data_IF_928955405927
#
_entry.id   IF_928955405927
#
_cell.length_a   1.000
_cell.length_b   1.000
_cell.length_c   1.000
_cell.angle_alpha   90.00
_cell.angle_beta   90.00
_cell.angle_gamma   90.00
#
_symmetry.space_group_name_H-M   'P 1'
#
loop_
_entity.id
_entity.type
_entity.pdbx_description
1 polymer ?
#
# COMPACT_ATOMS: atom_id res chain seq x y z
N UNK A 1 35.56 9.54 36.69
CA UNK A 1 36.54 8.17 35.99
C UNK A 1 35.15 7.68 35.06
N UNK A 2 36.37 7.57 33.32
CA UNK A 2 35.48 7.33 32.73
C UNK A 2 35.99 5.97 32.45
N UNK A 3 34.64 4.93 32.24
CA UNK A 3 35.14 3.30 32.35
C UNK A 3 35.20 3.52 30.59
N UNK A 4 36.73 2.76 30.12
CA UNK A 4 36.69 2.30 28.94
C UNK A 4 36.29 1.81 28.19
N UNK A 5 35.02 1.01 28.61
CA UNK A 5 34.65 -0.12 28.31
C UNK A 5 33.04 0.18 27.39
N UNK A 6 32.70 1.13 27.56
CA UNK A 6 31.60 2.05 27.77
C UNK A 6 31.43 2.78 26.41
N UNK A 7 32.88 3.65 25.88
CA UNK A 7 32.81 4.31 25.13
C UNK A 7 34.19 3.77 23.80
N UNK A 8 33.84 2.56 23.50
CA UNK A 8 34.49 2.04 22.20
C UNK A 8 33.36 2.69 21.12
N UNK A 9 34.21 3.39 20.05
CA UNK A 9 33.37 3.98 18.87
C UNK A 9 33.07 2.63 17.92
N UNK A 10 33.69 1.45 17.74
CA UNK A 10 33.28 0.55 16.96
C UNK A 10 32.20 -0.41 17.83
N UNK A 11 31.86 -0.70 18.88
CA UNK A 11 31.00 -1.29 19.36
C UNK A 11 29.70 -0.49 19.63
N UNK A 12 29.85 1.24 19.49
CA UNK A 12 28.53 1.80 19.25
C UNK A 12 28.62 1.85 17.94
N UNK A 13 29.05 1.68 17.04
CA UNK A 13 28.93 1.30 15.42
C UNK A 13 28.54 0.33 15.33
N UNK A 14 28.52 -0.72 15.54
CA UNK A 14 27.90 -2.44 15.87
C UNK A 14 26.57 -2.18 15.97
N UNK A 15 26.32 -1.29 17.30
CA UNK A 15 25.10 -1.58 17.54
C UNK A 15 24.42 -0.31 16.51
N UNK A 16 24.78 0.70 16.40
CA UNK A 16 24.26 1.21 15.54
C UNK A 16 23.75 0.67 13.80
N UNK A 17 24.92 -0.25 13.75
CA UNK A 17 24.87 -0.97 12.08
C UNK A 17 23.89 -2.39 12.19
N UNK A 18 23.51 -2.55 13.85
CA UNK A 18 22.87 -4.12 13.78
C UNK A 18 21.02 -3.31 14.06
N UNK A 19 20.93 -1.61 15.14
CA UNK A 19 19.80 -1.07 15.11
C UNK A 19 19.12 -0.79 13.20
N UNK A 20 20.19 -0.44 12.36
CA UNK A 20 20.15 0.07 10.98
C UNK A 20 19.24 -1.42 10.33
N UNK A 21 19.67 -2.51 10.86
CA UNK A 21 19.88 -3.67 10.25
C UNK A 21 18.11 -4.33 10.28
N UNK A 22 17.79 -4.16 11.53
CA UNK A 22 16.63 -4.62 12.15
C UNK A 22 15.43 -3.93 11.73
N UNK A 23 16.07 -2.09 11.60
CA UNK A 23 14.89 -1.02 10.79
C UNK A 23 15.05 -1.10 9.53
N UNK A 24 15.93 -2.04 8.57
CA UNK A 24 15.96 -2.57 7.21
C UNK A 24 14.86 -3.72 6.86
N UNK A 25 13.46 -2.96 6.23
CA UNK A 25 12.72 -4.09 5.59
C UNK A 25 13.47 -4.97 4.95
N UNK A 26 13.08 -6.24 4.74
CA UNK A 26 13.59 -7.44 3.43
C UNK A 26 13.79 -6.96 1.95
N UNK A 27 14.89 -6.38 1.94
CA UNK A 27 14.74 -5.46 0.18
C UNK A 27 14.33 -6.37 -0.46
N UNK A 28 13.00 -7.17 -0.93
CA UNK A 28 12.76 -8.29 -1.98
C UNK A 28 11.40 -8.69 -1.56
N UNK A 29 10.86 -8.06 -0.57
CA UNK A 29 9.06 -8.71 -0.33
C UNK A 29 8.00 -7.90 -1.17
N UNK A 30 8.00 -7.18 -0.51
CA UNK A 30 6.83 -6.16 -1.06
C UNK A 30 7.01 -4.48 -1.16
N UNK A 31 6.62 -4.11 -1.96
CA UNK A 31 6.58 -2.72 -2.49
C UNK A 31 5.29 -1.89 -2.26
N UNK A 32 4.61 -1.01 -1.74
CA UNK A 32 3.41 -0.63 -2.03
C UNK A 32 3.26 0.35 -3.25
N UNK A 33 3.93 1.29 -3.23
CA UNK A 33 4.19 1.90 -4.89
C UNK A 33 3.97 1.38 -5.78
N UNK A 34 4.71 0.08 -6.26
CA UNK A 34 4.81 -1.05 -7.57
C UNK A 34 2.91 -1.47 -7.25
N UNK A 35 2.69 -1.81 -6.38
CA UNK A 35 1.38 -2.90 -6.05
C UNK A 35 -0.04 -1.60 -6.12
N UNK A 36 0.28 0.02 -6.00
CA UNK A 36 -0.53 0.54 -6.43
C UNK A 36 -0.56 1.06 -7.69
N UNK A 37 0.81 0.84 -8.34
CA UNK A 37 1.26 1.44 -9.47
C UNK A 37 0.74 0.76 -10.59
N UNK A 38 0.20 -0.87 -9.98
CA UNK A 38 -0.11 -1.46 -10.87
C UNK A 38 -1.61 -2.23 -10.99
N UNK A 39 -2.31 -1.47 -9.51
CA UNK A 39 -4.12 -1.51 -9.42
C UNK A 39 -4.14 -0.07 -10.21
N UNK A 40 -3.72 1.06 -10.55
CA UNK A 40 -3.75 2.00 -11.34
C UNK A 40 -3.92 1.22 -12.61
N UNK A 41 -2.96 1.18 -13.22
CA UNK A 41 -3.41 0.63 -14.46
C UNK A 41 -4.29 -0.38 -14.74
N UNK A 42 -4.78 -1.51 -14.14
CA UNK A 42 -5.88 -2.03 -14.28
C UNK A 42 -7.48 -0.91 -14.24
N UNK A 43 -6.93 -0.13 -13.50
CA UNK A 43 -8.26 0.84 -13.21
C UNK A 43 -8.95 1.44 -14.01
N UNK A 44 -7.25 2.08 -14.98
CA UNK A 44 -7.12 3.07 -15.75
C UNK A 44 -7.67 2.94 -17.08
N UNK A 45 -8.36 1.60 -17.18
CA UNK A 45 -8.53 0.80 -18.76
C UNK A 45 -10.35 0.87 -18.82
N UNK A 46 -10.30 0.62 -17.38
CA UNK A 46 -12.01 0.60 -17.27
C UNK A 46 -12.98 2.06 -17.34
N UNK A 47 -12.00 2.89 -16.69
CA UNK A 47 -12.36 4.63 -15.93
C UNK A 47 -12.03 5.45 -16.56
N UNK A 48 -12.59 6.73 -16.91
CA UNK A 48 -12.22 8.18 -17.56
C UNK A 48 -12.37 9.41 -16.62
N UNK A 49 -12.03 8.90 -14.97
CA UNK A 49 -11.99 9.64 -14.39
C UNK A 49 -10.67 9.85 -13.89
N UNK A 50 -10.33 11.11 -12.86
CA UNK A 50 -8.80 11.67 -12.74
C UNK A 50 -8.69 10.66 -11.55
N UNK A 51 -8.03 9.76 -11.74
CA UNK A 51 -7.03 8.86 -10.46
C UNK A 51 -5.84 9.32 -9.91
N UNK A 52 -5.73 10.35 -8.47
CA UNK A 52 -4.78 10.30 -8.01
C UNK A 52 -3.78 9.43 -7.14
N UNK A 53 -2.45 9.23 -7.63
CA UNK A 53 -1.41 8.19 -6.95
C UNK A 53 -0.51 8.79 -6.55
N UNK A 54 0.32 8.19 -5.28
CA UNK A 54 0.88 8.71 -4.52
C UNK A 54 1.47 7.81 -3.54
N UNK A 55 2.61 7.58 -2.92
CA UNK A 55 3.44 6.65 -2.19
C UNK A 55 4.89 6.55 -2.05
N UNK A 56 5.53 5.62 -1.16
CA UNK A 56 6.47 5.07 -0.32
C UNK A 56 6.87 3.79 -1.31
N UNK A 57 7.68 3.04 -0.83
CA UNK A 57 7.93 1.25 -1.03
C UNK A 57 6.86 1.21 0.17
N UNK A 58 6.87 1.93 1.43
CA UNK A 58 6.16 1.11 2.61
C UNK A 58 4.65 1.36 2.63
N UNK A 59 4.21 2.58 2.03
CA UNK A 59 3.09 2.68 2.20
C UNK A 59 2.54 4.10 0.48
N UNK A 60 1.42 3.48 -0.24
CA UNK A 60 1.00 4.40 -1.27
C UNK A 60 -0.44 4.16 -1.04
N UNK A 61 -1.08 5.35 -1.89
CA UNK A 61 -2.44 5.03 -2.19
C UNK A 61 -3.02 5.48 -3.60
N UNK A 62 -3.97 5.10 -3.90
CA UNK A 62 -4.64 5.86 -5.09
C UNK A 62 -5.98 6.26 -4.67
N UNK A 63 -6.67 7.65 -4.95
CA UNK A 63 -8.01 7.94 -4.62
C UNK A 63 -8.97 8.95 -6.02
N UNK A 64 -9.92 8.58 -5.73
CA UNK A 64 -10.81 9.07 -7.40
C UNK A 64 -11.25 10.47 -6.66
N UNK A 65 -11.68 11.20 -7.37
CA UNK A 65 -13.01 12.51 -7.12
C UNK A 65 -13.98 12.24 -6.82
N UNK A 66 -14.73 10.58 -6.64
CA UNK A 66 -15.58 10.41 -6.63
C UNK A 66 -15.66 9.92 -4.93
N UNK A 67 -14.32 10.26 -4.26
CA UNK A 67 -14.27 9.44 -2.81
C UNK A 67 -13.81 8.14 -2.77
N UNK A 68 -13.51 7.14 -3.47
CA UNK A 68 -12.78 6.11 -3.31
C UNK A 68 -11.41 6.42 -3.33
N UNK A 69 -10.74 5.81 -1.49
CA UNK A 69 -9.32 5.89 -1.68
C UNK A 69 -8.99 4.41 -0.86
N UNK A 70 -8.10 3.99 -2.21
CA UNK A 70 -7.72 2.60 -1.62
C UNK A 70 -6.11 2.79 -0.94
N UNK A 71 -5.82 2.12 -0.03
CA UNK A 71 -4.57 2.37 1.14
C UNK A 71 -3.69 1.23 0.38
N UNK A 72 -2.24 1.11 0.41
CA UNK A 72 -1.77 0.28 0.00
C UNK A 72 -0.72 -0.02 1.39
N UNK A 73 -0.37 -0.77 2.11
CA UNK A 73 0.40 -0.94 3.20
C UNK A 73 0.37 -2.15 3.80
N UNK A 74 1.78 -2.96 3.97
CA UNK A 74 2.21 -4.13 4.75
C UNK A 74 1.46 -5.75 3.83
N UNK A 75 1.54 -5.29 2.40
CA UNK A 75 1.06 -6.36 1.86
C UNK A 75 -0.53 -6.57 1.50
N UNK A 76 -1.38 -5.24 1.91
CA UNK A 76 -2.86 -5.24 1.63
C UNK A 76 -3.15 -3.87 0.80
N UNK A 77 -3.99 -3.97 0.20
CA UNK A 77 -4.70 -2.98 -0.34
C UNK A 77 -5.93 -2.78 0.85
N UNK A 78 -6.37 -1.79 1.10
CA UNK A 78 -7.41 -1.69 1.69
C UNK A 78 -8.43 -0.25 1.63
N UNK A 79 -9.76 -0.31 1.33
CA UNK A 79 -10.55 0.76 1.18
C UNK A 79 -11.96 0.54 1.82
N UNK A 80 -12.85 1.89 2.14
CA UNK A 80 -14.49 1.35 2.29
C UNK A 80 -15.13 1.39 1.30
N UNK A 81 -16.20 0.43 1.54
CA UNK A 81 -17.12 -0.39 0.97
C UNK A 81 -18.49 0.79 0.41
N UNK A 82 -19.18 0.65 -0.21
CA UNK A 82 -20.56 1.65 -0.50
C UNK A 82 -21.43 1.52 1.13
N UNK A 83 -20.96 0.64 2.46
CA UNK A 83 -21.59 0.67 3.66
C UNK A 83 -20.54 1.44 4.28
N UNK A 84 -19.47 1.29 3.99
CA UNK A 84 -18.18 2.03 4.62
C UNK A 84 -17.93 1.07 5.66
N UNK A 85 -17.70 0.19 5.51
CA UNK A 85 -17.30 -1.17 5.98
C UNK A 85 -15.99 -1.52 5.14
N UNK A 86 -14.36 -1.27 5.93
CA UNK A 86 -13.29 -1.72 5.55
C UNK A 86 -13.08 -3.16 4.81
N UNK A 87 -12.39 -2.59 3.58
CA UNK A 87 -12.90 -4.05 3.03
C UNK A 87 -10.99 -4.24 2.59
N UNK A 88 -10.13 -5.33 3.09
CA UNK A 88 -8.86 -5.55 2.47
C UNK A 88 -8.49 -6.52 1.37
N UNK A 89 -7.78 -6.50 1.15
CA UNK A 89 -7.28 -7.34 -0.51
C UNK A 89 -6.12 -7.79 -0.53
N UNK A 90 -5.21 -8.79 -0.69
CA UNK A 90 -3.62 -8.81 -0.75
C UNK A 90 -3.05 -7.89 -2.22
N UNK A 91 -1.91 -7.56 -1.91
CA UNK A 91 -1.97 -6.40 -2.66
C UNK A 91 -0.74 -6.97 -3.98
N UNK A 92 -0.47 -8.24 -3.88
CA UNK A 92 0.08 -9.30 -4.46
C UNK A 92 -1.21 -9.88 -5.75
N UNK A 93 -2.36 -9.41 -5.47
CA UNK A 93 -3.21 -9.37 -6.62
C UNK A 93 -4.34 -7.92 -7.43
N UNK A 94 -3.71 -7.14 -7.71
CA UNK A 94 -3.94 -5.68 -8.43
C UNK A 94 -5.18 -6.30 -9.24
N UNK A 95 -5.00 -7.10 -10.03
CA UNK A 95 -6.50 -7.53 -10.67
C UNK A 95 -7.33 -8.09 -9.70
N UNK A 96 -7.52 -8.66 -9.08
CA UNK A 96 -8.43 -9.27 -8.10
C UNK A 96 -9.14 -7.77 -7.42
N UNK A 97 -8.16 -6.86 -6.74
CA UNK A 97 -8.54 -5.80 -6.32
C UNK A 97 -9.28 -4.94 -7.03
N UNK A 98 -8.74 -4.59 -8.20
CA UNK A 98 -9.57 -4.17 -9.70
C UNK A 98 -11.07 -4.73 -9.84
N UNK A 99 -10.89 -6.00 -10.05
CA UNK A 99 -12.27 -6.19 -10.10
C UNK A 99 -13.61 -6.54 -9.60
N UNK A 100 -12.84 -6.05 -7.79
CA UNK A 100 -14.06 -5.82 -6.91
C UNK A 100 -14.19 -4.73 -7.36
N UNK A 101 -13.37 -3.62 -7.07
CA UNK A 101 -13.68 -2.24 -7.17
C UNK A 101 -14.39 -1.46 -8.38
N UNK A 102 -14.29 -2.17 -9.47
CA UNK A 102 -15.24 -2.46 -10.63
C UNK A 102 -16.60 -2.34 -10.62
N UNK A 103 -16.81 -4.25 -9.45
CA UNK A 103 -18.13 -4.45 -9.38
C UNK A 103 -18.76 -3.57 -8.10
N UNK A 104 -17.48 -2.84 -7.32
CA UNK A 104 -18.51 -1.53 -6.57
C UNK A 104 -18.69 -0.64 -6.79
N UNK A 105 -17.96 0.04 -8.11
CA UNK A 105 -18.21 1.17 -8.50
C UNK A 105 -19.31 1.26 -9.86
N UNK A 106 -19.31 -0.01 -10.52
CA UNK A 106 -20.56 0.02 -11.61
C UNK A 106 -21.69 0.51 -10.91
N UNK A 107 -22.42 1.14 -11.91
CA UNK A 107 -23.97 1.70 -11.40
C UNK A 107 -24.03 0.16 -11.65
N UNK A 108 -25.19 0.02 -10.93
CA UNK A 108 -26.10 -1.36 -10.76
C UNK A 108 -27.23 -0.92 -11.72
N UNK A 109 -27.00 -1.70 -12.82
CA UNK A 109 -27.87 -1.98 -13.68
C UNK A 109 -29.37 -3.33 -12.80
N UNK A 110 -30.35 -2.46 -11.62
CA UNK A 110 -30.82 -3.05 -11.52
C UNK A 110 -31.65 -3.92 -12.70
N UNK A 111 -31.67 -4.90 -13.29
CA UNK A 111 -32.28 -5.51 -13.56
C UNK A 111 -33.72 -6.10 -12.81
N UNK A 112 -34.25 -4.56 -13.32
CA UNK A 112 -35.81 -4.66 -13.05
C UNK A 112 -36.85 -6.02 -14.45
N UNK A 113 -37.15 -7.34 -13.61
CA UNK A 113 -37.92 -7.85 -14.13
C UNK A 113 -39.11 -7.41 -13.51
#
# INVERSE_FOLDING_TARGET
>A
MSHPRLNNPRTYRAKQAEAARVRRLPKHGFRADRSVEALFCELREGWAQPWFQTGSPDVAFVSTTCGLNVWCCDGMFIWSDRCGATVTHPANDPSGAAARLNSMLAPQVSAAA
#
